data_IF_515176069218
#
_entry.id   IF_515176069218
#
_cell.length_a   1.000
_cell.length_b   1.000
_cell.length_c   1.000
_cell.angle_alpha   90.00
_cell.angle_beta   90.00
_cell.angle_gamma   90.00
#
_symmetry.space_group_name_H-M   'P 1'
#
loop_
_entity.id
_entity.type
_entity.pdbx_description
1 polymer ?
#
# COMPACT_ATOMS: atom_id res chain seq x y z
N UNK A 1 -10.90 53.14 -16.40
CA UNK A 1 -9.84 52.70 -16.20
C UNK A 1 -9.24 50.88 -16.15
N UNK A 2 -9.25 50.07 -17.47
CA UNK A 2 -8.08 50.23 -18.11
C UNK A 2 -6.80 49.32 -17.00
N UNK A 3 -7.07 48.05 -17.75
CA UNK A 3 -6.50 47.34 -18.64
C UNK A 3 -6.57 45.79 -18.32
N UNK A 4 -6.88 45.47 -19.76
CA UNK A 4 -6.37 43.73 -19.84
C UNK A 4 -5.10 43.30 -19.88
N UNK A 5 -4.75 42.34 -19.46
CA UNK A 5 -3.75 41.60 -20.49
C UNK A 5 -3.42 40.23 -19.18
N UNK A 6 -3.51 38.76 -20.06
CA UNK A 6 -2.89 38.55 -21.24
C UNK A 6 -2.53 36.82 -20.86
N UNK A 7 -2.99 35.84 -21.72
CA UNK A 7 -2.58 34.78 -21.36
C UNK A 7 -1.29 34.21 -21.40
N UNK A 8 -0.40 33.17 -21.04
CA UNK A 8 0.49 31.98 -21.92
C UNK A 8 0.72 31.34 -21.06
N UNK A 9 0.47 29.94 -22.06
CA UNK A 9 0.51 28.53 -21.06
C UNK A 9 2.27 28.78 -21.66
N UNK A 10 3.17 28.23 -20.71
CA UNK A 10 4.72 27.96 -20.63
C UNK A 10 4.96 26.49 -19.85
N UNK A 11 4.95 25.36 -21.04
CA UNK A 11 5.43 24.51 -20.88
C UNK A 11 7.27 24.27 -20.07
N UNK A 12 7.22 23.98 -18.95
CA UNK A 12 8.70 23.34 -18.76
C UNK A 12 9.13 22.31 -19.17
N UNK A 13 9.85 22.85 -20.84
CA UNK A 13 10.63 21.85 -21.46
C UNK A 13 11.83 21.65 -20.45
N UNK A 14 11.96 20.30 -19.86
CA UNK A 14 13.43 20.10 -19.47
C UNK A 14 13.87 19.97 -20.47
N UNK A 15 14.99 20.17 -20.92
CA UNK A 15 16.40 20.64 -22.16
C UNK A 15 17.19 19.85 -21.09
N UNK A 16 17.36 17.98 -21.20
CA UNK A 16 18.77 18.17 -20.65
C UNK A 16 20.09 18.21 -21.86
N UNK A 17 20.54 19.17 -21.49
CA UNK A 17 22.06 19.66 -21.95
C UNK A 17 22.76 18.39 -21.66
N UNK A 18 23.25 17.81 -22.82
CA UNK A 18 24.35 16.55 -23.08
C UNK A 18 25.63 17.49 -23.52
N UNK A 19 26.58 17.73 -22.27
CA UNK A 19 27.67 18.18 -22.59
C UNK A 19 29.23 17.42 -22.82
N UNK A 20 28.89 17.13 -23.86
CA UNK A 20 29.74 16.15 -24.54
C UNK A 20 31.77 16.73 -24.45
N UNK A 21 32.16 16.45 -23.64
CA UNK A 21 33.69 17.29 -23.02
C UNK A 21 34.24 15.85 -23.64
N UNK A 22 35.28 16.34 -24.95
CA UNK A 22 35.88 15.11 -25.27
C UNK A 22 37.49 15.98 -24.88
N UNK A 23 38.35 14.52 -24.57
CA UNK A 23 39.62 14.76 -24.39
C UNK A 23 40.46 15.83 -22.78
N UNK A 24 40.63 14.45 -22.50
CA UNK A 24 42.22 14.30 -21.69
C UNK A 24 42.36 12.64 -21.81
N UNK A 25 43.10 11.93 -21.87
CA UNK A 25 43.55 10.54 -22.05
C UNK A 25 44.33 10.59 -20.38
N UNK A 26 43.73 9.62 -19.65
CA UNK A 26 44.61 9.65 -18.18
C UNK A 26 44.08 9.67 -16.86
N UNK A 27 43.50 8.45 -17.16
CA UNK A 27 43.02 7.76 -15.64
C UNK A 27 41.20 8.33 -15.64
N UNK A 28 40.76 7.24 -15.92
CA UNK A 28 38.97 8.00 -15.56
C UNK A 28 38.04 6.57 -16.32
N UNK A 29 37.94 5.95 -16.64
CA UNK A 29 37.84 4.76 -17.82
C UNK A 29 36.88 3.87 -16.75
N UNK A 30 37.50 3.36 -15.38
CA UNK A 30 37.03 2.29 -14.45
C UNK A 30 35.76 3.02 -13.88
N UNK A 31 35.60 4.33 -13.81
CA UNK A 31 34.65 5.00 -13.04
C UNK A 31 33.13 5.09 -13.63
N UNK A 32 33.25 5.21 -14.83
CA UNK A 32 31.90 5.46 -15.94
C UNK A 32 31.58 4.22 -16.30
N UNK A 33 32.35 2.92 -16.42
CA UNK A 33 31.92 1.33 -16.48
C UNK A 33 31.59 0.51 -15.70
N UNK A 34 31.90 1.33 -14.02
CA UNK A 34 31.81 0.18 -13.11
C UNK A 34 29.99 1.04 -13.02
N UNK A 35 29.72 2.11 -13.12
CA UNK A 35 28.41 2.92 -12.89
C UNK A 35 27.36 2.42 -13.17
N UNK A 36 27.61 2.01 -14.74
CA UNK A 36 27.28 1.42 -15.96
C UNK A 36 26.37 0.30 -15.85
N UNK A 37 27.74 -0.23 -14.67
CA UNK A 37 27.46 -1.80 -14.64
C UNK A 37 26.17 -1.99 -13.65
N UNK A 38 26.80 -1.44 -12.55
CA UNK A 38 25.63 -1.13 -11.40
C UNK A 38 24.65 -0.89 -11.48
N UNK A 39 23.97 0.74 -12.07
CA UNK A 39 22.78 0.79 -13.13
C UNK A 39 21.94 -0.21 -13.68
N UNK A 40 22.95 -1.11 -14.40
CA UNK A 40 22.23 -2.17 -15.45
C UNK A 40 21.76 -3.16 -14.44
N UNK A 41 22.85 -3.80 -13.69
CA UNK A 41 22.05 -4.62 -11.97
C UNK A 41 21.19 -4.27 -11.71
N UNK A 42 20.98 -3.31 -11.22
CA UNK A 42 20.11 -2.85 -10.46
C UNK A 42 18.90 -2.77 -11.42
N UNK A 43 18.49 -2.05 -12.49
CA UNK A 43 17.28 -1.80 -12.97
C UNK A 43 16.94 -3.42 -13.59
N UNK A 44 18.03 -4.67 -13.80
CA UNK A 44 17.63 -6.29 -14.07
C UNK A 44 16.93 -6.47 -12.81
N UNK A 45 17.64 -5.95 -11.21
CA UNK A 45 16.41 -6.21 -9.98
C UNK A 45 15.46 -5.88 -10.41
N UNK A 46 14.80 -4.59 -10.37
CA UNK A 46 14.15 -4.32 -10.38
C UNK A 46 12.96 -4.27 -11.43
N UNK A 47 13.02 -4.91 -12.62
CA UNK A 47 12.56 -5.77 -13.92
C UNK A 47 12.30 -7.16 -13.49
N UNK A 48 12.68 -7.83 -12.30
CA UNK A 48 12.43 -9.19 -12.17
C UNK A 48 11.64 -8.90 -10.82
N UNK A 49 11.89 -7.67 -10.15
CA UNK A 49 10.67 -7.75 -9.20
C UNK A 49 9.24 -7.13 -9.27
N UNK A 50 9.20 -6.51 -10.81
CA UNK A 50 8.21 -5.97 -11.64
C UNK A 50 7.25 -6.84 -11.83
N UNK A 51 8.05 -8.07 -12.60
CA UNK A 51 7.62 -9.16 -13.64
C UNK A 51 7.37 -10.52 -11.83
N UNK A 52 7.30 -10.46 -11.22
CA UNK A 52 6.81 -11.11 -9.97
C UNK A 52 5.92 -10.51 -9.48
N UNK A 53 5.51 -9.17 -9.42
CA UNK A 53 4.56 -8.31 -9.15
C UNK A 53 3.27 -8.30 -9.96
N UNK A 54 3.58 -8.02 -11.34
CA UNK A 54 2.88 -8.24 -12.39
C UNK A 54 1.82 -9.98 -12.33
N UNK A 55 2.89 -10.76 -12.35
CA UNK A 55 2.39 -12.44 -12.26
C UNK A 55 1.30 -12.68 -11.05
N UNK A 56 1.65 -11.77 -9.44
CA UNK A 56 1.01 -12.24 -8.49
C UNK A 56 -0.47 -11.49 -8.52
N UNK A 57 -0.30 -9.93 -9.21
CA UNK A 57 -1.71 -9.75 -9.27
C UNK A 57 -2.44 -9.45 -10.14
N UNK A 58 -2.15 -10.41 -11.51
CA UNK A 58 -2.57 -10.59 -12.82
C UNK A 58 -3.58 -11.78 -12.72
N UNK A 59 -3.48 -12.58 -11.21
CA UNK A 59 -4.04 -13.57 -11.12
C UNK A 59 -5.37 -13.08 -10.02
N UNK A 60 -5.52 -11.99 -9.38
CA UNK A 60 -6.26 -11.14 -8.57
C UNK A 60 -7.13 -10.03 -8.49
N UNK A 61 -8.30 -10.14 -8.27
CA UNK A 61 -8.65 -8.98 -8.57
C UNK A 61 -8.75 -7.83 -7.34
N UNK A 62 -8.42 -6.74 -8.21
CA UNK A 62 -8.25 -5.33 -7.48
C UNK A 62 -9.74 -5.32 -6.71
N UNK A 63 -9.82 -4.41 -5.59
CA UNK A 63 -10.88 -4.00 -5.03
C UNK A 63 -10.34 -2.79 -4.69
N UNK A 64 -11.61 -1.87 -5.35
CA UNK A 64 -11.48 -0.16 -5.20
C UNK A 64 -12.63 -0.22 -3.69
N UNK A 65 -11.52 0.24 -2.90
CA UNK A 65 -12.19 0.71 -1.71
C UNK A 65 -12.35 2.29 -1.76
N UNK A 66 -13.28 2.98 -2.33
CA UNK A 66 -13.54 4.00 -1.91
C UNK A 66 -13.04 5.11 -1.09
N UNK A 67 -13.90 4.68 0.64
CA UNK A 67 -13.04 5.62 1.81
C UNK A 67 -11.39 5.05 1.92
N UNK A 68 -10.55 4.71 1.10
CA UNK A 68 -9.52 4.01 2.15
C UNK A 68 -8.19 4.18 0.63
N UNK A 69 -7.77 5.13 0.10
CA UNK A 69 -7.66 5.44 -0.88
C UNK A 69 -5.67 5.06 -0.73
N UNK A 70 -5.17 4.77 0.50
CA UNK A 70 -3.94 5.03 0.95
C UNK A 70 -4.27 3.29 0.79
N UNK A 71 -4.75 2.50 0.02
CA UNK A 71 -5.00 1.36 0.06
C UNK A 71 -5.07 0.56 -1.21
N UNK A 72 -3.81 -0.68 -1.41
CA UNK A 72 -4.31 -1.63 -3.04
C UNK A 72 -4.60 -3.18 -1.94
N UNK A 73 -6.02 -3.04 -2.62
CA UNK A 73 -6.86 -3.81 -2.40
C UNK A 73 -7.27 -4.96 -3.38
N UNK A 74 -6.82 -6.55 -2.77
CA UNK A 74 -7.07 -7.54 -3.81
C UNK A 74 -7.95 -8.71 -2.91
N UNK A 75 -9.03 -8.85 -3.71
CA UNK A 75 -9.37 -10.30 -3.45
C UNK A 75 -8.83 -11.81 -3.91
N UNK A 76 -9.40 -12.73 -3.07
CA UNK A 76 -8.20 -14.11 -3.26
C UNK A 76 -9.80 -14.85 -3.80
N UNK A 77 -9.42 -16.06 -4.54
CA UNK A 77 -10.42 -16.58 -5.11
C UNK A 77 -11.33 -17.58 -3.92
N UNK A 78 -10.83 -17.33 -2.86
CA UNK A 78 -11.32 -18.00 -1.37
C UNK A 78 -12.02 -16.95 -0.82
N UNK A 79 -12.41 -15.67 -1.36
CA UNK A 79 -13.06 -14.38 -0.76
C UNK A 79 -12.24 -13.69 0.25
N UNK A 80 -11.22 -14.53 0.62
CA UNK A 80 -9.82 -13.36 1.47
C UNK A 80 -9.73 -12.56 0.86
N UNK A 81 -9.66 -11.15 1.42
CA UNK A 81 -9.31 -10.24 1.28
C UNK A 81 -7.50 -9.46 1.37
N UNK A 82 -6.73 -8.84 0.44
CA UNK A 82 -5.15 -8.72 0.87
C UNK A 82 -5.14 -7.09 1.01
N UNK A 83 -5.17 -6.54 1.49
CA UNK A 83 -4.67 -5.20 1.65
C UNK A 83 -3.22 -4.72 1.91
N UNK A 84 -2.94 -4.25 0.95
CA UNK A 84 -1.25 -3.58 1.37
C UNK A 84 -2.03 -1.56 1.53
N UNK A 85 -1.33 -1.31 2.83
CA UNK A 85 -1.21 -0.09 3.56
C UNK A 85 -0.09 1.02 3.57
N UNK A 86 -0.15 1.76 2.46
CA UNK A 86 1.07 2.75 2.45
C UNK A 86 1.01 4.15 3.39
N UNK A 87 2.02 4.47 3.28
CA UNK A 87 2.17 5.69 3.84
C UNK A 87 1.44 7.26 3.04
N UNK A 88 0.91 7.09 2.99
CA UNK A 88 0.57 8.35 2.10
C UNK A 88 -0.99 7.58 1.38
N UNK A 89 -1.83 8.71 1.82
CA UNK A 89 -3.21 8.47 1.10
C UNK A 89 -3.34 8.81 -0.61
N UNK A 90 -2.53 9.40 -1.26
CA UNK A 90 -1.48 9.31 -2.72
C UNK A 90 -0.99 8.30 -2.66
N UNK A 91 -1.12 7.16 -3.69
CA UNK A 91 -0.21 6.42 -3.73
C UNK A 91 1.17 6.45 -4.96
N UNK A 92 0.65 7.78 -5.35
CA UNK A 92 1.78 8.17 -6.57
C UNK A 92 3.12 8.82 -5.32
N UNK A 93 2.54 9.50 -4.37
CA UNK A 93 3.38 9.72 -3.31
C UNK A 93 3.98 9.15 -2.22
N UNK A 94 3.38 7.66 -1.97
CA UNK A 94 3.64 6.86 -1.13
C UNK A 94 5.41 6.42 -1.46
N UNK A 95 5.84 6.91 -0.07
CA UNK A 95 7.36 6.23 -0.03
C UNK A 95 7.44 4.56 0.46
N UNK A 96 6.62 4.53 1.74
CA UNK A 96 6.42 2.90 2.55
C UNK A 96 5.41 2.10 2.21
N UNK A 97 5.19 0.86 2.39
CA UNK A 97 4.73 0.45 2.55
C UNK A 97 4.63 -0.05 3.96
N UNK A 98 3.65 0.11 5.13
CA UNK A 98 3.15 0.30 6.46
C UNK A 98 2.50 -0.92 6.83
N UNK A 99 1.69 -1.24 6.39
CA UNK A 99 0.81 -2.52 6.57
C UNK A 99 0.75 -3.67 5.85
N UNK A 100 0.43 -4.75 5.93
CA UNK A 100 -0.06 -5.84 5.13
C UNK A 100 -1.17 -6.21 6.09
N UNK A 101 -2.66 -6.43 5.22
CA UNK A 101 -3.34 -7.09 6.35
C UNK A 101 -4.22 -8.41 5.39
N UNK A 102 -4.68 -9.32 6.22
CA UNK A 102 -5.40 -10.04 5.74
C UNK A 102 -7.06 -10.17 6.20
N UNK A 103 -7.93 -10.00 5.44
CA UNK A 103 -9.22 -10.15 5.46
C UNK A 103 -9.91 -10.99 5.36
N UNK A 104 -10.49 -11.72 6.69
CA UNK A 104 -11.20 -13.01 6.33
C UNK A 104 -12.76 -12.86 6.57
N UNK A 105 -13.27 -13.17 5.08
CA UNK A 105 -14.74 -13.05 5.68
C UNK A 105 -15.69 -13.26 6.70
N UNK A 106 -16.61 -12.77 7.48
CA UNK A 106 -17.76 -12.57 8.43
C UNK A 106 -18.87 -11.88 8.48
N UNK A 107 -18.99 -11.42 9.84
CA UNK A 107 -20.11 -10.68 10.38
C UNK A 107 -19.45 -9.86 11.36
N UNK A 108 -20.45 -8.40 11.39
CA UNK A 108 -20.13 -7.70 12.03
C UNK A 108 -20.10 -8.25 14.20
N UNK A 109 -19.88 -9.12 14.36
CA UNK A 109 -20.33 -9.79 15.39
C UNK A 109 -19.19 -10.56 16.48
N UNK A 110 -19.64 -10.31 17.53
CA UNK A 110 -18.60 -11.11 18.79
C UNK A 110 -18.19 -12.14 18.22
N UNK A 111 -19.37 -13.18 18.42
CA UNK A 111 -19.37 -14.23 17.96
C UNK A 111 -18.34 -14.95 16.63
N UNK A 112 -18.32 -13.75 15.85
CA UNK A 112 -18.30 -14.38 14.18
C UNK A 112 -16.50 -13.86 14.31
N UNK A 113 -16.05 -12.32 15.15
CA UNK A 113 -14.65 -12.67 15.09
C UNK A 113 -14.08 -13.18 16.34
N UNK A 114 -14.70 -13.87 17.20
CA UNK A 114 -14.06 -15.01 17.70
C UNK A 114 -14.01 -16.19 17.08
N UNK A 115 -14.62 -16.49 16.21
CA UNK A 115 -15.12 -17.74 15.41
C UNK A 115 -13.67 -17.48 14.48
N UNK A 116 -13.46 -16.38 13.71
CA UNK A 116 -12.17 -16.06 12.91
C UNK A 116 -11.09 -16.18 13.46
N UNK A 117 -10.77 -15.60 15.18
CA UNK A 117 -9.74 -16.04 15.72
C UNK A 117 -9.44 -17.33 16.22
N UNK A 118 -10.34 -18.32 16.29
CA UNK A 118 -9.96 -19.48 16.57
C UNK A 118 -9.18 -20.12 15.09
N UNK A 119 -10.13 -19.84 14.08
CA UNK A 119 -9.37 -20.57 12.92
C UNK A 119 -7.90 -19.99 12.53
N UNK A 120 -8.22 -18.50 12.78
CA UNK A 120 -6.53 -17.70 12.21
C UNK A 120 -5.61 -17.58 12.47
N UNK A 121 -6.03 -17.27 14.23
CA UNK A 121 -4.88 -16.95 15.11
C UNK A 121 -5.82 -15.62 15.71
N UNK A 122 -4.94 -15.29 16.76
CA UNK A 122 -5.56 -13.52 16.86
C UNK A 122 -5.25 -12.61 16.33
N UNK A 123 -5.79 -11.60 16.97
CA UNK A 123 -5.52 -10.17 16.21
C UNK A 123 -6.57 -9.36 14.72
N UNK A 124 -7.93 -10.26 14.92
CA UNK A 124 -8.55 -9.84 14.07
C UNK A 124 -9.44 -8.69 15.05
N UNK A 125 -8.77 -7.70 15.01
CA UNK A 125 -9.75 -6.86 15.99
C UNK A 125 -10.28 -5.79 14.65
N UNK A 126 -10.20 -5.69 13.33
CA UNK A 126 -10.42 -4.26 12.30
C UNK A 126 -11.81 -5.14 11.67
N UNK A 127 -12.75 -4.19 11.31
CA UNK A 127 -14.19 -4.91 10.74
C UNK A 127 -14.24 -3.69 9.40
N UNK A 128 -14.44 -4.41 8.27
CA UNK A 128 -15.22 -3.75 7.52
C UNK A 128 -16.24 -4.15 6.62
N UNK A 129 -17.42 -3.49 6.70
CA UNK A 129 -18.73 -3.78 5.91
C UNK A 129 -18.66 -3.31 4.31
N UNK A 130 -18.12 -4.04 3.20
CA UNK A 130 -17.70 -3.72 1.92
C UNK A 130 -18.56 -3.21 1.03
N UNK A 131 -20.20 -3.76 1.62
CA UNK A 131 -21.03 -3.60 0.74
C UNK A 131 -21.27 -1.70 0.77
N UNK A 132 -21.16 -1.23 2.12
CA UNK A 132 -21.57 0.12 2.80
C UNK A 132 -20.40 0.78 2.64
N UNK A 133 -19.32 0.27 2.43
CA UNK A 133 -17.62 0.87 2.38
C UNK A 133 -17.38 1.75 3.61
N UNK A 134 -17.61 0.72 5.06
CA UNK A 134 -17.61 1.41 6.14
C UNK A 134 -16.77 0.78 7.20
N UNK A 135 -15.84 1.60 7.86
CA UNK A 135 -15.31 1.15 8.73
C UNK A 135 -16.20 0.75 10.31
N UNK A 136 -16.06 -0.75 10.49
CA UNK A 136 -16.98 -1.26 11.11
C UNK A 136 -17.93 -1.80 10.54
N UNK A 137 -19.76 -1.78 10.77
CA UNK A 137 -21.28 -1.96 10.37
C UNK A 137 -22.06 -1.71 11.20
N UNK A 138 -23.53 -2.15 10.84
CA UNK A 138 -24.13 -2.53 11.33
C UNK A 138 -24.28 -3.66 12.31
N UNK A 139 -24.86 -3.89 13.25
CA UNK A 139 -24.88 -5.75 13.67
C UNK A 139 -25.22 -6.71 13.14
N UNK A 140 -24.43 -7.49 12.34
CA UNK A 140 -24.67 -8.53 11.65
C UNK A 140 -24.64 -8.17 10.08
N UNK A 141 -24.04 -7.16 10.09
CA UNK A 141 -23.15 -6.65 8.61
C UNK A 141 -22.23 -7.80 8.19
N UNK A 142 -22.38 -7.90 6.90
CA UNK A 142 -21.56 -8.68 6.10
C UNK A 142 -20.32 -8.08 5.74
N UNK A 143 -18.98 -8.62 5.75
CA UNK A 143 -17.97 -7.73 5.37
C UNK A 143 -16.75 -8.65 5.90
N UNK A 144 -15.44 -8.46 6.22
CA UNK A 144 -14.29 -8.80 6.47
C UNK A 144 -13.67 -8.54 7.67
N UNK A 145 -13.43 -9.49 8.57
CA UNK A 145 -12.54 -9.24 9.33
C UNK A 145 -10.67 -9.44 9.33
N UNK A 146 -10.03 -8.23 9.61
CA UNK A 146 -9.02 -7.91 8.94
C UNK A 146 -8.07 -8.09 10.53
N UNK A 147 -7.02 -8.36 10.04
CA UNK A 147 -5.45 -8.16 11.09
C UNK A 147 -4.59 -7.66 10.50
N UNK A 148 -3.96 -6.86 10.72
CA UNK A 148 -2.92 -6.39 10.18
C UNK A 148 -1.47 -6.18 10.76
N UNK A 149 -0.44 -6.51 9.84
CA UNK A 149 0.93 -7.09 10.16
C UNK A 149 1.73 -5.47 9.86
N UNK A 150 2.64 -5.14 10.57
CA UNK A 150 3.48 -3.70 10.20
C UNK A 150 5.01 -4.68 9.53
N UNK A 151 4.90 -3.97 8.34
CA UNK A 151 5.58 -4.05 7.64
C UNK A 151 7.28 -4.31 7.94
N UNK A 152 7.49 -2.51 8.60
CA UNK A 152 8.58 -1.61 9.34
C UNK A 152 8.14 -1.23 10.27
N UNK A 153 9.00 -0.81 11.52
CA UNK A 153 9.33 0.02 12.93
C UNK A 153 8.60 1.27 12.02
N UNK A 154 7.35 2.29 12.67
CA UNK A 154 6.67 3.29 12.24
C UNK A 154 5.81 3.82 13.68
N UNK A 155 5.39 4.82 13.24
CA UNK A 155 4.58 5.29 14.31
C UNK A 155 3.42 5.85 13.14
N UNK A 156 1.74 5.38 13.73
CA UNK A 156 0.56 6.22 12.45
C UNK A 156 -0.48 6.39 13.64
N UNK A 157 -1.06 7.37 13.47
CA UNK A 157 -2.34 7.93 14.00
C UNK A 157 -3.36 7.25 13.86
N UNK A 158 -3.50 6.24 13.47
CA UNK A 158 -4.60 4.61 13.06
C UNK A 158 -3.70 3.65 13.76
N UNK A 159 -2.81 3.82 14.94
CA UNK A 159 -2.37 2.42 15.42
C UNK A 159 -2.52 3.28 16.76
N UNK A 160 -3.44 2.48 18.17
CA UNK A 160 -2.96 2.64 19.49
C UNK A 160 -1.29 3.19 20.02
N UNK A 161 -0.94 2.60 19.32
CA UNK A 161 0.92 2.83 19.98
C UNK A 161 1.93 2.32 18.35
N UNK A 162 3.54 2.44 18.91
CA UNK A 162 4.22 2.31 17.99
C UNK A 162 3.99 0.36 17.20
N UNK A 163 3.87 0.59 15.92
CA UNK A 163 4.21 -0.45 14.71
C UNK A 163 5.44 -1.15 14.96
N UNK A 164 5.62 -2.19 14.75
CA UNK A 164 6.68 -3.26 14.97
C UNK A 164 6.62 -4.06 13.69
N UNK A 165 7.77 -4.30 12.61
CA UNK A 165 7.99 -4.77 11.36
C UNK A 165 7.55 -6.45 11.94
N UNK A 166 7.20 -7.28 11.32
CA UNK A 166 6.44 -8.54 11.49
C UNK A 166 5.34 -8.83 12.36
N UNK A 167 5.46 -7.96 13.18
CA UNK A 167 4.50 -7.91 14.10
C UNK A 167 2.99 -7.64 13.54
N UNK A 168 1.86 -8.84 14.54
CA UNK A 168 0.28 -8.39 14.74
C UNK A 168 0.58 -6.64 15.35
N UNK A 169 -0.32 -5.77 14.40
CA UNK A 169 -0.83 -4.40 14.84
C UNK A 169 -1.97 -4.49 15.47
N UNK A 170 -2.09 -5.10 16.55
CA UNK A 170 -3.78 -5.47 17.07
C UNK A 170 -4.26 -4.26 17.71
N UNK A 171 -3.55 -2.77 18.14
CA UNK A 171 -4.14 -1.93 18.11
C UNK A 171 -4.65 -0.38 16.52
N UNK A 172 -4.59 -1.22 15.46
CA UNK A 172 -4.89 -0.60 13.92
C UNK A 172 -6.20 -0.51 14.30
N UNK A 173 -6.93 0.87 14.13
CA UNK A 173 -8.10 1.41 14.43
C UNK A 173 -9.27 -0.14 14.76
N UNK A 174 -9.41 -0.47 15.91
CA UNK A 174 -10.35 -1.35 16.41
C UNK A 174 -11.38 -1.14 16.41
N UNK A 175 -12.52 -2.25 15.32
CA UNK A 175 -13.80 -2.10 15.70
C UNK A 175 -14.55 -2.82 16.55
N UNK A 176 -14.82 -2.48 17.67
CA UNK A 176 -16.08 -3.26 19.18
C UNK A 176 -16.85 -4.18 18.20
N UNK A 177 -16.70 -5.13 18.07
CA UNK A 177 -17.46 -5.66 18.20
C UNK A 177 -18.65 -5.66 18.36
N UNK A 178 -20.09 -5.57 17.48
CA UNK A 178 -21.62 -5.73 18.04
C UNK A 178 -21.56 -7.05 18.95
N UNK A 179 -23.14 -6.51 19.83
CA UNK A 179 -23.37 -7.71 20.31
C UNK A 179 -24.92 -7.81 19.36
N UNK A 180 -24.76 -8.96 18.57
CA UNK A 180 -25.73 -9.84 17.38
C UNK A 180 -26.77 -10.48 19.01
N UNK A 181 -27.87 -10.50 17.84
CA UNK A 181 -29.30 -11.53 18.75
C UNK A 181 -29.11 -12.70 18.05
#
# INVERSE_FOLDING_TARGET
MVRRAGNLFTFVSVFATVALLATSCGGGDNAGEGEVADLRAELASVRLDSRYWQQLTSLIEPVELKSMTDHRAYMLPNGHLLALHFDDMDLAKADNLNWVALGVPGTFCKKDQQRVEQEFGPGFTHFHDLEADTHGGKPGANGVWFVHVGVRDFTSPMSEGPVSGGEIDSGFMPTPPSSCA
#
